data_IF_857035452250
#
_entry.id   IF_857035452250
#
_cell.length_a   1.000
_cell.length_b   1.000
_cell.length_c   1.000
_cell.angle_alpha   90.00
_cell.angle_beta   90.00
_cell.angle_gamma   90.00
#
_symmetry.space_group_name_H-M   'P 1'
#
loop_
_entity.id
_entity.type
_entity.pdbx_description
1 polymer ?
#
# COMPACT_ATOMS: atom_id res chain seq x y z
N UNK A 1 -6.31 17.79 7.03
CA UNK A 1 -5.02 17.84 7.63
C UNK A 1 -4.27 16.23 7.33
N UNK A 2 -4.01 15.16 8.22
CA UNK A 2 -3.72 13.96 8.23
C UNK A 2 -4.10 13.53 7.06
N UNK A 3 -5.29 13.07 6.61
CA UNK A 3 -6.24 12.21 5.52
C UNK A 3 -5.38 13.10 4.48
N UNK A 4 -5.18 14.50 4.07
CA UNK A 4 -4.73 15.10 3.29
C UNK A 4 -3.38 14.87 2.65
N UNK A 5 -2.24 14.60 4.00
CA UNK A 5 -1.19 13.65 3.72
C UNK A 5 -1.04 12.62 3.42
N UNK A 6 -1.80 12.07 3.47
CA UNK A 6 -2.14 10.30 3.17
C UNK A 6 -2.43 10.39 1.67
N UNK A 7 -3.53 11.27 1.45
CA UNK A 7 -4.19 11.22 0.18
C UNK A 7 -2.78 11.67 -0.78
N UNK A 8 -2.36 12.74 -0.60
CA UNK A 8 -0.95 13.16 -1.16
C UNK A 8 0.26 12.24 -1.28
N UNK A 9 0.17 11.34 -0.33
CA UNK A 9 1.07 10.12 -0.43
C UNK A 9 0.56 9.15 -1.21
N UNK A 10 -0.62 9.20 -1.44
CA UNK A 10 -1.40 8.23 -2.52
C UNK A 10 -1.06 8.77 -3.74
N UNK A 11 -0.89 9.75 -4.52
CA UNK A 11 -1.15 10.20 -5.56
C UNK A 11 0.58 10.16 -6.51
N UNK A 12 0.51 9.99 -7.17
CA UNK A 12 1.72 10.13 -8.17
C UNK A 12 2.10 8.68 -8.97
N UNK A 13 3.44 8.59 -9.57
CA UNK A 13 3.50 7.09 -11.37
C UNK A 13 3.90 6.17 -9.97
N UNK A 14 3.79 5.40 -10.05
CA UNK A 14 3.76 3.50 -9.99
C UNK A 14 3.06 3.41 -8.39
N UNK A 15 1.75 4.13 -8.30
CA UNK A 15 1.09 3.75 -7.18
C UNK A 15 0.01 2.65 -7.88
N UNK A 16 0.47 1.01 -7.32
CA UNK A 16 -0.14 -0.14 -7.55
C UNK A 16 -0.76 -0.54 -6.13
N UNK A 17 -1.38 -1.73 -6.25
CA UNK A 17 -1.92 -1.75 -4.99
C UNK A 17 -1.23 -2.37 -3.45
N UNK A 18 0.12 -2.75 -3.72
CA UNK A 18 0.81 -3.48 -2.92
C UNK A 18 1.41 -1.97 -2.33
N UNK A 19 1.61 -0.95 -3.08
CA UNK A 19 2.62 0.73 -2.27
C UNK A 19 1.10 0.85 -2.00
N UNK A 20 0.02 0.80 -2.38
CA UNK A 20 -1.30 1.66 -0.81
C UNK A 20 -1.27 1.27 0.16
N UNK A 21 -1.24 -0.46 -0.03
CA UNK A 21 -0.98 -1.39 1.04
C UNK A 21 0.04 -0.84 2.05
N UNK A 22 0.81 -0.71 1.60
CA UNK A 22 2.10 -0.42 2.48
C UNK A 22 2.00 1.31 2.74
N UNK A 23 1.87 1.94 1.98
CA UNK A 23 1.47 3.21 2.53
C UNK A 23 0.11 3.08 4.04
N UNK A 24 -1.26 2.73 3.56
CA UNK A 24 -2.15 2.82 4.60
C UNK A 24 -1.78 1.87 5.86
N UNK A 25 -0.87 0.90 5.85
CA UNK A 25 -0.27 0.18 7.14
C UNK A 25 0.78 1.49 7.66
N UNK A 26 1.62 1.64 6.92
CA UNK A 26 2.10 2.41 7.51
C UNK A 26 1.58 3.69 8.53
N UNK A 27 0.52 4.30 7.53
CA UNK A 27 0.00 5.33 8.50
C UNK A 27 -1.06 4.93 9.23
N UNK A 28 -1.28 3.87 9.28
CA UNK A 28 -2.08 3.26 10.52
C UNK A 28 -0.75 3.14 11.69
N UNK A 29 0.07 2.59 11.34
CA UNK A 29 1.34 2.35 12.54
C UNK A 29 1.62 3.66 13.34
N UNK A 30 1.32 5.09 12.26
CA UNK A 30 1.53 6.37 12.88
C UNK A 30 0.68 6.83 13.73
N UNK A 31 -0.41 6.48 13.40
CA UNK A 31 -1.98 7.08 14.05
C UNK A 31 -1.72 6.43 15.44
N UNK A 32 -1.46 5.13 15.72
CA UNK A 32 -1.17 4.45 16.74
C UNK A 32 -0.02 5.10 17.36
N UNK A 33 1.05 5.28 16.90
CA UNK A 33 2.37 6.43 17.43
C UNK A 33 2.33 7.33 18.06
N UNK A 34 1.18 8.31 17.49
CA UNK A 34 0.50 9.45 17.90
C UNK A 34 -0.34 9.73 19.30
N UNK A 35 -1.43 8.10 19.11
CA UNK A 35 -2.34 8.17 20.06
C UNK A 35 -1.26 7.91 21.49
N UNK A 36 -0.23 7.15 21.50
CA UNK A 36 0.88 6.88 22.39
C UNK A 36 1.42 7.75 23.25
N UNK A 37 2.03 8.75 21.95
CA UNK A 37 2.76 9.84 22.02
C UNK A 37 2.40 11.27 23.24
N UNK A 38 1.10 11.26 22.55
CA UNK A 38 -0.14 11.86 23.10
C UNK A 38 -0.21 11.63 24.80
N UNK A 39 -0.66 10.20 25.10
CA UNK A 39 -0.91 9.81 26.47
C UNK A 39 0.63 9.71 27.17
N UNK A 40 2.02 10.14 26.67
CA UNK A 40 3.05 10.22 27.46
C UNK A 40 3.48 12.12 27.14
N UNK A 41 2.79 12.69 27.08
CA UNK A 41 3.00 14.02 27.19
C UNK A 41 3.93 14.90 25.57
N UNK A 42 4.04 13.68 24.58
CA UNK A 42 5.05 14.39 23.52
C UNK A 42 4.07 14.85 22.44
N UNK A 43 4.01 16.21 22.24
CA UNK A 43 3.76 16.72 21.09
C UNK A 43 4.27 17.30 19.94
N UNK A 44 5.61 16.24 19.78
CA UNK A 44 6.18 16.77 19.17
C UNK A 44 5.81 16.52 17.37
N UNK A 45 5.27 15.46 17.14
CA UNK A 45 3.85 15.30 16.07
C UNK A 45 3.04 16.38 15.60
N UNK A 46 2.58 17.83 16.67
CA UNK A 46 2.20 18.55 16.46
C UNK A 46 2.51 19.50 16.94
N UNK A 47 3.55 20.33 16.50
CA UNK A 47 4.18 21.63 16.42
C UNK A 47 3.70 22.46 16.61
N UNK A 48 2.32 22.59 15.95
CA UNK A 48 1.44 23.69 16.22
C UNK A 48 0.32 23.93 17.22
N UNK A 49 0.56 22.25 17.96
CA UNK A 49 -0.32 22.51 19.23
C UNK A 49 0.45 22.90 20.15
N UNK A 50 1.87 22.93 20.14
CA UNK A 50 2.96 23.16 21.54
C UNK A 50 3.17 24.67 21.49
N UNK A 51 2.60 25.61 20.23
CA UNK A 51 3.13 26.87 20.47
C UNK A 51 1.82 27.56 21.19
N UNK A 52 0.83 26.71 20.79
CA UNK A 52 -0.53 27.85 20.80
C UNK A 52 -1.57 27.29 22.45
N UNK A 53 -1.20 26.32 23.18
CA UNK A 53 -2.21 26.07 24.45
C UNK A 53 -1.60 26.10 25.23
N UNK A 54 -2.21 27.44 26.23
CA UNK A 54 -2.41 27.66 28.21
C UNK A 54 -2.76 26.24 28.46
N UNK A 55 -1.87 26.39 29.59
CA UNK A 55 -1.29 24.85 30.67
C UNK A 55 -3.16 24.27 30.77
N UNK A 56 -3.94 25.12 30.97
CA UNK A 56 -5.42 24.20 31.00
C UNK A 56 -5.99 23.95 30.27
N UNK A 57 -6.18 24.64 28.63
CA UNK A 57 -6.54 23.95 27.49
C UNK A 57 -5.98 23.24 27.06
N UNK A 58 -4.98 22.88 27.29
CA UNK A 58 -4.24 21.52 26.66
C UNK A 58 -4.88 20.29 27.57
N UNK A 59 -5.17 19.62 28.49
CA UNK A 59 -6.07 19.03 28.68
C UNK A 59 -7.50 18.41 27.86
N UNK A 60 -7.81 19.38 27.64
CA UNK A 60 -9.45 19.44 27.16
C UNK A 60 -9.15 18.87 25.22
N UNK A 61 -7.89 19.81 24.81
CA UNK A 61 -7.61 19.88 23.40
C UNK A 61 -6.84 18.09 23.49
N UNK A 62 -6.23 17.74 24.53
CA UNK A 62 -5.53 16.54 24.12
C UNK A 62 -6.72 15.11 24.27
N UNK A 63 -7.38 15.52 24.97
CA UNK A 63 -8.16 14.64 24.95
C UNK A 63 -9.26 14.53 23.62
N UNK A 64 -9.74 15.43 22.70
CA UNK A 64 -10.20 15.61 21.66
C UNK A 64 -9.58 15.06 20.91
N UNK A 65 -7.91 15.65 20.67
CA UNK A 65 -7.26 14.62 19.84
C UNK A 65 -7.14 13.29 19.53
N UNK A 66 -7.03 12.96 21.20
CA UNK A 66 -7.02 11.69 21.03
C UNK A 66 -8.13 10.69 21.02
N UNK A 67 -9.42 11.16 21.16
CA UNK A 67 -10.27 10.81 20.54
C UNK A 67 -11.07 10.72 19.19
N UNK A 68 -10.01 11.68 17.99
CA UNK A 68 -10.57 11.74 16.45
C UNK A 68 -9.37 10.84 16.02
N UNK A 69 -8.06 10.51 16.60
CA UNK A 69 -7.13 9.76 16.14
C UNK A 69 -7.33 8.47 16.30
N UNK A 70 -7.87 8.02 17.52
CA UNK A 70 -8.60 6.42 17.78
C UNK A 70 -9.42 6.28 16.85
N UNK A 71 -10.83 7.19 16.62
CA UNK A 71 -11.48 6.72 16.22
C UNK A 71 -11.16 7.06 14.32
N UNK A 72 -9.84 7.18 13.81
CA UNK A 72 -9.91 7.20 12.61
C UNK A 72 -8.74 6.23 12.49
N UNK A 73 -8.13 5.91 13.66
CA UNK A 73 -7.65 4.09 13.81
C UNK A 73 -8.68 3.82 13.39
N UNK A 74 -9.58 3.15 14.29
CA UNK A 74 -10.49 1.93 14.31
C UNK A 74 -11.37 2.23 12.79
N UNK A 75 -11.76 3.36 12.46
CA UNK A 75 -12.52 3.49 11.16
C UNK A 75 -11.53 2.51 9.37
N UNK A 76 -10.24 2.74 10.13
CA UNK A 76 -8.96 2.21 8.86
C UNK A 76 -8.91 1.19 9.11
N UNK A 77 -9.15 0.36 10.44
CA UNK A 77 -8.77 -0.32 10.98
C UNK A 77 -9.95 -1.46 10.34
N UNK A 78 -11.26 -1.16 10.57
CA UNK A 78 -12.26 -1.49 9.70
C UNK A 78 -12.38 -2.16 8.51
N UNK A 79 -12.44 -0.49 7.66
CA UNK A 79 -11.90 -0.78 6.53
C UNK A 79 -10.66 -1.26 5.57
N UNK A 80 -10.11 -1.46 5.98
CA UNK A 80 -9.02 -2.35 5.76
C UNK A 80 -8.19 -3.80 6.43
N UNK A 81 -9.11 -4.08 7.28
CA UNK A 81 -9.20 -5.64 8.14
C UNK A 81 -8.73 -6.53 7.36
N UNK A 82 -9.47 -6.42 5.68
CA UNK A 82 -8.86 -7.76 4.73
C UNK A 82 -8.47 -7.30 3.78
N UNK A 83 -7.14 -6.50 4.32
CA UNK A 83 -6.37 -6.01 3.06
C UNK A 83 -4.97 -7.58 2.89
N UNK A 84 -5.81 -8.69 2.92
CA UNK A 84 -4.35 -9.94 2.90
C UNK A 84 -4.18 -9.78 1.03
N UNK A 85 -2.93 -9.51 1.21
CA UNK A 85 -2.25 -9.48 -0.16
C UNK A 85 -1.12 -10.68 -0.24
N UNK A 86 -1.39 -11.51 0.74
CA UNK A 86 -0.01 -13.01 0.77
C UNK A 86 -0.16 -13.51 -0.58
N UNK A 87 -1.67 -13.94 -1.00
CA UNK A 87 -1.98 -14.79 -2.09
C UNK A 87 -0.97 -14.43 -3.25
N UNK A 88 -1.00 -12.47 -3.40
CA UNK A 88 -0.85 -12.08 -4.16
C UNK A 88 0.30 -12.07 -5.05
N UNK A 89 1.17 -12.35 -4.26
CA UNK A 89 2.96 -12.09 -3.19
C UNK A 89 3.66 -12.35 -4.81
N UNK A 90 3.12 -13.29 -5.41
CA UNK A 90 3.92 -13.55 -6.93
C UNK A 90 3.67 -12.50 -8.02
N UNK A 91 2.73 -11.50 -8.02
CA UNK A 91 2.95 -10.66 -8.69
C UNK A 91 4.10 -9.84 -8.49
N UNK A 92 4.49 -9.54 -7.22
CA UNK A 92 5.35 -8.62 -6.45
C UNK A 92 6.86 -9.03 -7.13
N UNK A 93 6.72 -10.70 -6.76
CA UNK A 93 8.19 -11.48 -6.87
C UNK A 93 7.61 -12.99 -6.76
N UNK A 94 7.56 -13.37 -8.61
CA UNK A 94 7.67 -14.54 -8.90
C UNK A 94 8.26 -15.47 -8.79
N UNK A 95 9.44 -15.04 -8.61
CA UNK A 95 10.94 -16.27 -8.61
C UNK A 95 10.45 -16.53 -7.03
N UNK A 96 9.92 -16.58 -6.04
CA UNK A 96 9.45 -17.28 -4.98
C UNK A 96 9.10 -18.40 -5.15
N UNK A 97 9.64 -19.05 -5.69
CA UNK A 97 9.42 -21.11 -6.01
C UNK A 97 8.68 -21.76 -4.87
N UNK A 98 9.31 -21.49 -3.91
CA UNK A 98 8.61 -22.14 -2.31
C UNK A 98 7.28 -22.11 -2.12
N UNK A 99 6.15 -20.94 -2.72
CA UNK A 99 5.13 -20.81 -2.11
C UNK A 99 3.88 -20.57 -3.35
N UNK A 100 4.48 -20.67 -4.57
CA UNK A 100 3.11 -21.28 -5.80
C UNK A 100 2.01 -21.84 -4.98
N UNK A 101 1.81 -22.98 -4.03
CA UNK A 101 0.66 -23.49 -3.85
C UNK A 101 -0.39 -22.49 -3.17
N UNK A 102 0.28 -21.39 -1.94
CA UNK A 102 -0.43 -20.31 -1.69
C UNK A 102 -1.12 -19.05 -1.94
N UNK A 103 -0.59 -18.96 -3.52
CA UNK A 103 -1.63 -18.09 -4.36
C UNK A 103 -2.29 -18.55 -5.07
N UNK A 104 -3.41 -19.42 -4.09
CA UNK A 104 -4.49 -19.39 -5.06
C UNK A 104 -4.91 -19.34 -6.77
N UNK A 105 -3.83 -19.83 -7.39
CA UNK A 105 -3.91 -19.92 -8.37
C UNK A 105 -3.86 -21.52 -8.84
N UNK A 106 -4.61 -21.08 -10.08
CA UNK A 106 -5.11 -23.07 -11.02
C UNK A 106 -4.05 -23.71 -10.78
N UNK A 107 -3.99 -25.07 -11.20
CA UNK A 107 -3.12 -25.78 -11.40
C UNK A 107 -2.43 -25.43 -12.98
N UNK A 108 -2.58 -25.14 -13.59
CA UNK A 108 -2.22 -24.33 -14.94
C UNK A 108 -1.63 -23.12 -15.00
N UNK A 109 -1.99 -22.09 -14.08
CA UNK A 109 -1.33 -21.14 -13.43
C UNK A 109 -0.29 -21.59 -12.86
N UNK A 110 -0.32 -22.17 -11.73
CA UNK A 110 1.00 -22.93 -11.08
C UNK A 110 2.01 -23.37 -12.00
N UNK A 111 1.73 -24.22 -12.63
CA UNK A 111 2.87 -24.40 -13.57
C UNK A 111 3.33 -23.55 -15.31
N UNK A 112 2.61 -22.11 -15.29
CA UNK A 112 3.30 -21.35 -15.77
C UNK A 112 4.06 -20.14 -14.67
N UNK A 113 4.00 -20.24 -13.79
CA UNK A 113 4.81 -19.69 -12.76
C UNK A 113 6.00 -20.51 -11.89
N UNK A 114 5.95 -21.82 -12.07
CA UNK A 114 6.78 -22.24 -12.12
C UNK A 114 7.95 -22.32 -13.46
N UNK A 115 7.32 -22.11 -14.80
CA UNK A 115 8.50 -22.08 -15.50
C UNK A 115 8.77 -20.59 -15.46
N UNK A 116 8.16 -19.90 -15.38
CA UNK A 116 8.75 -18.41 -15.57
C UNK A 116 9.71 -18.17 -14.40
N UNK A 117 9.65 -18.42 -13.44
CA UNK A 117 10.43 -18.77 -12.22
C UNK A 117 11.69 -19.59 -12.27
N UNK A 118 11.62 -20.15 -13.13
CA UNK A 118 12.70 -21.58 -13.41
C UNK A 118 13.91 -20.67 -14.54
N UNK A 119 13.24 -19.97 -14.96
CA UNK A 119 14.04 -18.68 -16.40
C UNK A 119 14.91 -17.95 -15.96
N UNK A 120 16.30 -18.19 -15.56
CA UNK A 120 17.28 -17.54 -15.16
C UNK A 120 17.38 -15.81 -15.78
N UNK A 121 17.13 -16.33 -16.87
CA UNK A 121 17.25 -14.22 -18.22
C UNK A 121 15.92 -13.93 -17.47
N UNK A 122 15.05 -14.32 -17.40
CA UNK A 122 13.48 -13.56 -16.95
C UNK A 122 14.29 -12.80 -15.73
N UNK A 123 14.52 -13.86 -14.69
CA UNK A 123 14.99 -13.35 -13.30
C UNK A 123 16.14 -12.36 -13.60
N UNK A 124 16.98 -12.14 -14.26
CA UNK A 124 17.78 -11.28 -14.48
C UNK A 124 17.23 -9.84 -14.79
N UNK A 125 16.12 -9.83 -16.11
CA UNK A 125 15.46 -8.66 -16.37
C UNK A 125 14.66 -8.31 -14.87
N UNK A 126 13.66 -8.83 -14.69
CA UNK A 126 13.42 -8.77 -13.28
C UNK A 126 13.92 -7.45 -12.30
N UNK A 127 15.13 -8.17 -12.06
CA UNK A 127 15.80 -7.38 -11.41
C UNK A 127 16.54 -5.87 -11.68
N UNK A 128 16.21 -5.96 -12.82
CA UNK A 128 17.19 -4.42 -13.58
C UNK A 128 15.85 -3.86 -14.03
N UNK A 129 14.85 -3.96 -14.05
CA UNK A 129 13.59 -3.41 -14.34
C UNK A 129 12.59 -2.90 -12.82
N UNK A 130 12.72 -1.59 -12.29
CA UNK A 130 11.75 -0.63 -11.20
C UNK A 130 10.70 -0.84 -11.26
N UNK A 131 10.03 -1.35 -12.38
CA UNK A 131 8.63 -1.28 -12.94
C UNK A 131 7.82 -1.99 -12.49
N UNK A 132 7.23 -2.92 -12.17
CA UNK A 132 6.35 -4.07 -11.74
C UNK A 132 5.16 -4.53 -12.79
N UNK A 133 4.40 -2.92 -13.63
CA UNK A 133 3.71 -3.33 -14.59
C UNK A 133 4.23 -3.74 -15.89
N UNK A 134 5.92 -2.76 -15.93
CA UNK A 134 6.79 -2.75 -17.11
C UNK A 134 6.94 -4.24 -17.61
N UNK A 135 7.39 -4.71 -16.18
CA UNK A 135 7.77 -6.11 -16.38
C UNK A 135 6.63 -7.30 -16.12
N UNK A 136 5.50 -7.30 -16.30
CA UNK A 136 4.12 -8.11 -16.53
C UNK A 136 4.19 -8.04 -17.76
N UNK A 137 4.46 -6.65 -18.50
CA UNK A 137 3.53 -6.37 -19.84
C UNK A 137 4.85 -7.13 -21.02
N UNK A 138 6.22 -6.94 -20.06
CA UNK A 138 7.48 -7.48 -21.30
C UNK A 138 6.41 -9.38 -20.97
N UNK A 139 6.54 -9.70 -20.04
CA UNK A 139 6.57 -11.47 -20.38
C UNK A 139 5.03 -11.92 -20.69
N UNK A 140 4.15 -10.59 -20.92
CA UNK A 140 2.85 -11.22 -21.61
C UNK A 140 2.24 -12.05 -22.45
N UNK A 141 3.68 -11.94 -23.83
CA UNK A 141 3.24 -12.81 -25.06
C UNK A 141 3.45 -14.74 -24.40
N UNK A 142 4.48 -14.80 -23.52
CA UNK A 142 4.77 -16.29 -22.83
C UNK A 142 3.96 -16.72 -21.64
N UNK A 143 3.66 -15.27 -21.20
CA UNK A 143 2.80 -15.70 -19.68
C UNK A 143 1.39 -14.78 -19.36
N UNK A 144 0.55 -14.97 -20.52
CA UNK A 144 -0.40 -14.30 -20.67
C UNK A 144 -1.57 -14.07 -19.91
N UNK A 145 -1.92 -15.24 -19.41
CA UNK A 145 -2.90 -16.03 -17.86
C UNK A 145 -2.18 -14.77 -16.84
N UNK A 146 -1.23 -15.64 -16.41
CA UNK A 146 -0.68 -14.37 -15.47
C UNK A 146 -0.27 -13.25 -15.81
N UNK A 147 0.03 -12.52 -16.90
CA UNK A 147 0.15 -11.44 -17.03
C UNK A 147 -1.28 -10.55 -16.62
N UNK A 148 -2.50 -11.25 -17.55
CA UNK A 148 -3.87 -10.39 -16.86
C UNK A 148 -4.21 -10.52 -15.69
N UNK A 149 -3.99 -11.67 -14.78
CA UNK A 149 -4.41 -11.80 -13.45
C UNK A 149 -3.59 -10.37 -12.75
N UNK A 150 -2.23 -10.81 -12.82
CA UNK A 150 -1.43 -9.65 -12.44
C UNK A 150 -1.53 -8.39 -12.68
N UNK A 151 -2.19 -7.64 -14.08
CA UNK A 151 -2.38 -6.34 -14.20
C UNK A 151 -3.99 -6.10 -13.36
N UNK A 152 -4.64 -7.20 -13.28
CA UNK A 152 -6.03 -6.87 -12.73
C UNK A 152 -5.74 -6.39 -11.22
N UNK A 153 -4.55 -7.07 -10.66
CA UNK A 153 -4.81 -6.29 -9.00
C UNK A 153 -4.03 -4.62 -9.45
N UNK A 154 -2.86 -4.98 -10.53
CA UNK A 154 -2.27 -3.29 -10.26
C UNK A 154 -3.22 -2.27 -10.54
N UNK A 155 -3.81 -2.43 -11.78
CA UNK A 155 -4.27 -1.10 -12.47
C UNK A 155 -5.47 -1.14 -11.74
N UNK A 156 -6.46 -1.26 -11.25
CA UNK A 156 -7.88 -0.75 -10.78
C UNK A 156 -7.63 0.77 -10.08
N UNK A 157 -6.20 1.31 -9.68
CA UNK A 157 -6.03 2.16 -8.85
C UNK A 157 -4.92 3.31 -9.69
N UNK A 158 -4.33 2.66 -10.98
CA UNK A 158 -4.31 4.02 -11.81
C UNK A 158 -4.98 4.72 -12.10
N UNK A 159 -6.43 4.24 -12.54
CA UNK A 159 -7.23 4.59 -12.97
C UNK A 159 -8.54 5.74 -12.28
N UNK A 160 -8.13 5.78 -11.14
CA UNK A 160 -8.68 6.55 -10.19
C UNK A 160 -7.94 8.05 -10.20
N UNK A 161 -6.80 7.91 -10.28
CA UNK A 161 -5.75 9.08 -10.20
C UNK A 161 -5.57 9.82 -11.68
N UNK A 162 -5.13 9.14 -12.84
CA UNK A 162 -5.67 9.56 -13.92
C UNK A 162 -7.03 9.95 -14.28
N UNK A 163 -8.23 9.60 -13.46
CA UNK A 163 -9.31 10.51 -13.72
C UNK A 163 -8.86 12.10 -13.13
N UNK A 164 -8.64 11.73 -11.67
CA UNK A 164 -8.16 13.22 -10.75
C UNK A 164 -7.31 13.99 -11.57
N UNK A 165 -6.26 13.68 -12.71
CA UNK A 165 -5.61 14.15 -13.44
C UNK A 165 -6.38 14.95 -14.65
N UNK A 166 -6.85 14.42 -15.17
CA UNK A 166 -7.37 14.59 -16.52
C UNK A 166 -8.89 15.75 -16.36
N UNK A 167 -9.64 16.13 -15.10
CA UNK A 167 -10.53 16.64 -14.55
C UNK A 167 -10.00 18.53 -14.63
N UNK A 168 -8.43 18.20 -14.33
CA UNK A 168 -7.97 19.39 -14.34
C UNK A 168 -6.62 19.86 -15.39
N UNK A 169 -7.59 20.16 -16.58
CA UNK A 169 -7.29 21.06 -18.03
C UNK A 169 -7.84 21.65 -18.54
#
# INVERSE_FOLDING_TARGET
>A
MLLSILNKSMQGDQIHAFTQKHKITAFMKKLELWIISLKKNNFDIFPTFKITCLADEIEESKVLINNRLTSLWKQFSLYFKDLDMSKYEWIRNPFVVEKYYYFGLTTAEQEMIIDLSSDSTLKQMFRDENNIVTLWLRVKNDFPTLTNKALEILLPFVTSYLCETVTVQ
#
